data_IF_447827805649
#
_entry.id   IF_447827805649
#
_cell.length_a   1.000
_cell.length_b   1.000
_cell.length_c   1.000
_cell.angle_alpha   90.00
_cell.angle_beta   90.00
_cell.angle_gamma   90.00
#
_symmetry.space_group_name_H-M   'P 1'
#
loop_
_entity.id
_entity.type
_entity.pdbx_description
1 polymer ?
#
# COMPACT_ATOMS: atom_id res chain seq x y z
N UNK A 1 0.22 -9.58 23.24
CA UNK A 1 1.57 -8.97 22.59
C UNK A 1 1.96 -7.23 22.18
N UNK A 2 2.62 -6.49 22.84
CA UNK A 2 2.28 -5.06 23.14
C UNK A 2 3.29 -4.70 21.66
N UNK A 3 2.56 -3.46 21.46
CA UNK A 3 3.46 -2.96 19.92
C UNK A 3 4.84 -2.60 20.38
N UNK A 4 5.28 -3.07 19.49
CA UNK A 4 7.24 -2.66 19.38
C UNK A 4 7.32 -1.23 19.70
N UNK A 5 6.89 -0.34 18.56
CA UNK A 5 7.11 1.48 18.58
C UNK A 5 5.56 2.33 18.74
N UNK A 6 5.75 3.30 19.25
CA UNK A 6 4.58 4.34 19.65
C UNK A 6 4.18 4.54 18.09
N UNK A 7 5.43 5.22 17.56
CA UNK A 7 5.33 6.00 16.46
C UNK A 7 5.52 5.67 15.25
N UNK A 8 6.45 4.86 15.09
CA UNK A 8 7.36 4.54 13.75
C UNK A 8 7.18 3.50 12.48
N UNK A 9 5.91 2.75 13.29
CA UNK A 9 6.04 1.45 12.94
C UNK A 9 7.23 1.29 11.60
N UNK A 10 6.55 0.65 10.97
CA UNK A 10 7.38 0.27 9.50
C UNK A 10 8.44 0.86 9.50
N UNK A 11 8.91 1.95 9.64
CA UNK A 11 9.97 2.87 9.32
C UNK A 11 10.84 2.59 10.58
N UNK A 12 10.26 1.89 11.63
CA UNK A 12 11.28 1.33 12.61
C UNK A 12 12.88 0.92 11.74
N UNK A 13 12.72 0.34 10.46
CA UNK A 13 13.84 -0.40 9.90
C UNK A 13 14.67 0.08 9.86
N UNK A 14 14.82 2.03 9.60
CA UNK A 14 15.25 2.69 9.37
C UNK A 14 16.48 3.14 10.60
N UNK A 15 15.68 2.78 11.68
CA UNK A 15 16.73 3.27 12.71
C UNK A 15 16.53 4.88 13.30
N UNK A 16 17.86 5.67 13.34
CA UNK A 16 17.78 6.68 13.79
C UNK A 16 18.51 7.80 12.30
N UNK A 17 18.83 6.87 11.40
CA UNK A 17 19.47 7.57 10.36
C UNK A 17 18.03 8.46 9.36
N UNK A 18 18.70 9.33 8.45
CA UNK A 18 17.64 9.78 7.24
C UNK A 18 17.12 11.06 7.76
N UNK A 19 16.98 11.10 9.32
CA UNK A 19 16.00 12.33 9.59
C UNK A 19 14.49 12.70 9.75
N UNK A 20 13.84 12.91 10.62
CA UNK A 20 12.09 12.99 10.77
C UNK A 20 11.45 12.81 10.38
N UNK A 21 11.55 14.13 9.09
CA UNK A 21 10.56 14.64 7.74
C UNK A 21 10.79 13.26 7.05
N UNK A 22 11.62 12.83 6.78
CA UNK A 22 11.65 11.98 5.46
C UNK A 22 11.22 10.53 5.67
N UNK A 23 11.22 10.10 7.15
CA UNK A 23 10.86 9.16 7.79
C UNK A 23 8.93 9.06 7.58
N UNK A 24 8.93 10.50 7.60
CA UNK A 24 7.25 11.07 7.67
C UNK A 24 6.49 10.31 6.49
N UNK A 25 7.15 10.78 5.49
CA UNK A 25 6.76 10.96 4.33
C UNK A 25 6.60 9.55 3.94
N UNK A 26 7.77 8.65 3.70
CA UNK A 26 7.93 7.24 3.49
C UNK A 26 6.97 6.52 4.55
N UNK A 27 6.76 7.03 5.79
CA UNK A 27 6.02 5.73 6.55
C UNK A 27 4.45 5.70 5.88
N UNK A 28 4.43 7.23 5.04
CA UNK A 28 2.69 6.98 4.36
C UNK A 28 2.29 6.13 2.89
N UNK A 29 3.96 6.02 2.24
CA UNK A 29 4.18 5.63 1.55
C UNK A 29 3.75 3.80 1.45
N UNK A 30 4.70 3.65 2.27
CA UNK A 30 4.93 1.93 2.68
C UNK A 30 3.84 1.73 3.47
N UNK A 31 2.91 2.40 4.08
CA UNK A 31 1.47 2.27 4.58
C UNK A 31 0.85 1.83 3.45
N UNK A 32 0.55 2.83 2.61
CA UNK A 32 -0.27 2.56 1.25
C UNK A 32 -0.02 1.21 0.49
N UNK A 33 1.52 0.78 0.41
CA UNK A 33 2.31 -0.22 -0.07
C UNK A 33 1.77 -1.53 0.35
N UNK A 34 1.51 -1.74 1.37
CA UNK A 34 1.15 -2.99 2.43
C UNK A 34 -0.33 -2.97 2.50
N UNK A 35 -1.23 -1.85 2.55
CA UNK A 35 -2.65 -2.21 2.45
C UNK A 35 -2.80 -3.16 1.79
N UNK A 36 -3.62 -3.81 1.85
CA UNK A 36 -4.84 -4.52 1.28
C UNK A 36 -5.99 -3.50 0.69
N UNK A 37 -6.09 -3.83 -0.57
CA UNK A 37 -7.49 -3.21 -1.05
C UNK A 37 -8.69 -4.10 -1.34
N UNK A 38 -10.00 -3.36 -1.53
CA UNK A 38 -11.12 -4.37 -1.95
C UNK A 38 -10.87 -4.50 -3.43
N UNK A 39 -11.42 -5.44 -3.81
CA UNK A 39 -11.25 -5.73 -5.23
C UNK A 39 -12.01 -5.88 -6.46
N UNK A 40 -12.28 -4.95 -7.15
CA UNK A 40 -13.70 -4.98 -7.93
C UNK A 40 -14.28 -5.61 -8.85
N UNK A 41 -13.65 -6.35 -8.61
CA UNK A 41 -13.92 -7.71 -9.20
C UNK A 41 -14.55 -8.85 -8.53
N UNK A 42 -14.31 -8.91 -7.28
CA UNK A 42 -14.77 -9.63 -6.73
C UNK A 42 -15.11 -9.70 -5.23
N UNK A 43 -15.28 -8.22 -4.81
CA UNK A 43 -15.29 -8.08 -3.55
C UNK A 43 -14.29 -7.77 -2.68
N UNK A 44 -13.66 -8.84 -2.45
CA UNK A 44 -12.66 -9.13 -1.59
C UNK A 44 -11.69 -8.28 -1.21
N UNK A 45 -11.69 -8.68 0.27
CA UNK A 45 -10.06 -7.57 0.16
C UNK A 45 -8.76 -8.22 0.16
N UNK A 46 -8.47 -8.78 -1.11
CA UNK A 46 -7.32 -9.46 -1.28
C UNK A 46 -6.20 -8.70 -2.17
N UNK A 47 -7.06 -7.32 -2.37
CA UNK A 47 -5.70 -7.03 -3.57
C UNK A 47 -4.22 -6.88 -3.03
N UNK A 48 -3.32 -6.82 -3.73
CA UNK A 48 -2.01 -6.31 -2.94
C UNK A 48 -0.99 -5.82 -4.18
N UNK A 49 -0.41 -4.78 -3.49
CA UNK A 49 1.07 -4.74 -5.15
C UNK A 49 1.99 -5.74 -5.22
N UNK A 50 2.19 -5.83 -6.55
CA UNK A 50 3.26 -6.98 -6.64
C UNK A 50 4.76 -6.49 -7.52
N UNK A 51 4.28 -5.08 -8.18
CA UNK A 51 5.25 -4.50 -8.95
C UNK A 51 4.75 -2.89 -8.98
N UNK A 52 5.49 -1.74 -9.16
CA UNK A 52 5.72 -0.96 -9.53
C UNK A 52 4.46 -0.59 -10.56
N UNK A 53 2.92 0.07 -10.03
CA UNK A 53 1.98 -0.22 -10.99
C UNK A 53 0.98 -1.19 -10.92
N UNK A 54 1.46 -2.41 -10.86
CA UNK A 54 0.80 -4.08 -11.22
C UNK A 54 0.49 -4.13 -9.64
N UNK A 55 -0.47 -4.51 -9.90
CA UNK A 55 -1.30 -5.00 -8.51
C UNK A 55 -2.43 -6.59 -8.89
N UNK A 56 -2.31 -7.56 -8.11
CA UNK A 56 -2.92 -9.01 -7.95
C UNK A 56 -3.80 -8.99 -6.93
N UNK A 57 -4.89 -9.76 -7.26
CA UNK A 57 -5.42 -10.00 -6.92
C UNK A 57 -5.56 -11.55 -6.24
N UNK A 58 -5.05 -12.29 -4.66
CA UNK A 58 -5.06 -13.56 -4.38
C UNK A 58 -5.92 -14.04 -4.81
N UNK A 59 -7.97 -13.87 -5.06
CA UNK A 59 -8.76 -14.19 -5.18
C UNK A 59 -9.24 -14.71 -6.18
N UNK A 60 -9.20 -13.93 -7.03
CA UNK A 60 -9.80 -14.02 -8.24
C UNK A 60 -8.57 -14.10 -9.55
N UNK A 61 -6.91 -13.84 -9.07
CA UNK A 61 -5.70 -13.97 -10.04
C UNK A 61 -6.18 -12.52 -10.88
N UNK A 62 -6.73 -11.83 -10.63
CA UNK A 62 -6.53 -11.10 -11.93
C UNK A 62 -5.39 -10.10 -11.17
N UNK A 63 -4.59 -9.68 -12.35
CA UNK A 63 -3.76 -8.12 -12.65
C UNK A 63 -4.14 -7.33 -13.15
N UNK A 64 -4.66 -5.80 -12.21
CA UNK A 64 -4.87 -4.58 -12.98
C UNK A 64 -3.73 -3.93 -12.89
N UNK A 65 -3.61 -2.86 -13.65
CA UNK A 65 -2.61 -1.30 -14.06
C UNK A 65 -3.70 -0.36 -13.21
N UNK A 66 -2.67 -0.02 -12.34
CA UNK A 66 -3.09 1.10 -11.26
C UNK A 66 -1.73 2.32 -10.80
N UNK A 67 -2.38 3.13 -10.07
CA UNK A 67 -1.18 4.25 -9.44
C UNK A 67 -0.34 2.93 -8.87
N UNK A 68 0.84 4.05 -9.05
CA UNK A 68 2.39 3.61 -8.13
C UNK A 68 2.42 2.94 -6.59
N UNK A 69 1.89 3.99 -5.99
CA UNK A 69 1.56 4.00 -4.10
C UNK A 69 0.32 3.53 -3.86
N UNK A 70 -1.01 3.99 -4.64
CA UNK A 70 -2.48 4.18 -4.06
C UNK A 70 -3.19 3.09 -5.48
N UNK A 71 -3.55 2.48 -4.99
CA UNK A 71 -4.36 1.50 -5.49
C UNK A 71 -5.88 2.27 -5.94
N UNK A 72 -5.68 3.22 -6.38
CA UNK A 72 -7.05 3.94 -6.74
C UNK A 72 -7.46 3.30 -8.07
N UNK A 73 -8.22 2.19 -7.75
CA UNK A 73 -9.19 1.40 -8.68
C UNK A 73 -10.45 2.50 -9.04
N UNK A 74 -10.31 3.42 -9.42
CA UNK A 74 -11.59 4.00 -10.05
C UNK A 74 -10.53 4.28 -11.31
N UNK A 75 -11.43 3.27 -11.91
CA UNK A 75 -11.74 3.60 -13.87
C UNK A 75 -12.80 4.20 -13.52
N UNK A 76 -12.80 5.03 -14.75
CA UNK A 76 -14.09 5.68 -15.06
C UNK A 76 -14.77 6.85 -14.02
N UNK A 77 -14.36 8.13 -14.23
CA UNK A 77 -14.87 9.75 -14.19
C UNK A 77 -13.93 10.17 -15.74
N UNK A 78 -14.82 9.51 -16.63
CA UNK A 78 -14.97 10.49 -17.95
C UNK A 78 -16.61 11.00 -17.64
N UNK A 79 -16.52 12.00 -17.05
CA UNK A 79 -17.72 12.77 -16.90
C UNK A 79 -17.44 13.81 -15.97
#
# INVERSE_FOLDING_TARGET
MANRTKKVRNVGKYGTCYGASLRKMVKKIEISQDTKYTCSFCGKTKMRRRAVGIWHCGSCMKTVAGGNHINRLEINEEK
#
